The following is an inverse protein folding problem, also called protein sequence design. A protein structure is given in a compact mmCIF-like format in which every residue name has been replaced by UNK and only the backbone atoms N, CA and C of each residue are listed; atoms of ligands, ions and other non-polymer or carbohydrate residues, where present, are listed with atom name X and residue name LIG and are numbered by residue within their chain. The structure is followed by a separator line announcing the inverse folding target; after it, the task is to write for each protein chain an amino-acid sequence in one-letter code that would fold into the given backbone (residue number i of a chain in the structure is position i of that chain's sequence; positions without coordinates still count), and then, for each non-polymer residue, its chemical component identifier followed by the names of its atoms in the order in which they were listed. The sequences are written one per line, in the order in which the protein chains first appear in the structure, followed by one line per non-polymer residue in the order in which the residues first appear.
data_IF_193559655166
#
_entry.id   IF_193559655166
#
_cell.length_a   1.000
_cell.length_b   1.000
_cell.length_c   1.000
_cell.angle_alpha   90.00
_cell.angle_beta   90.00
_cell.angle_gamma   90.00
#
_symmetry.space_group_name_H-M   'P 1'
#
loop_
_entity.id
_entity.type
_entity.pdbx_description
1 polymer ?
#
# COMPACT_ATOMS: atom_id res chain seq x y z
N UNK A 1 -20.61 -5.64 -24.33
CA UNK A 1 -21.95 -4.43 -23.53
C UNK A 1 -22.01 -4.61 -21.84
N UNK A 2 -22.10 -4.12 -20.53
CA UNK A 2 -22.15 -4.65 -19.96
C UNK A 2 -24.04 -4.88 -19.66
N UNK A 3 -24.06 -6.28 -19.09
CA UNK A 3 -25.55 -6.56 -19.02
C UNK A 3 -25.62 -6.87 -17.69
N UNK A 4 -27.12 -6.73 -17.47
CA UNK A 4 -28.07 -6.63 -16.06
C UNK A 4 -27.08 -7.56 -14.61
N UNK A 5 -26.76 -8.90 -15.70
CA UNK A 5 -26.39 -10.04 -14.43
C UNK A 5 -24.59 -8.95 -13.90
N UNK A 6 -24.06 -8.83 -15.02
CA UNK A 6 -22.69 -8.33 -14.70
C UNK A 6 -22.92 -7.05 -13.32
N UNK A 7 -23.87 -6.16 -13.35
CA UNK A 7 -24.00 -4.87 -13.03
C UNK A 7 -24.39 -5.90 -11.51
N UNK A 8 -25.46 -6.59 -11.50
CA UNK A 8 -25.89 -7.08 -10.14
C UNK A 8 -24.67 -7.90 -9.60
N UNK A 9 -23.65 -8.78 -10.13
CA UNK A 9 -22.66 -9.06 -9.39
C UNK A 9 -21.88 -7.98 -9.13
N UNK A 10 -21.83 -6.73 -9.69
CA UNK A 10 -20.08 -5.54 -9.63
C UNK A 10 -21.09 -4.93 -8.40
N UNK A 11 -22.38 -4.97 -8.59
CA UNK A 11 -23.45 -4.56 -7.00
C UNK A 11 -23.22 -5.57 -5.66
N UNK A 12 -23.55 -6.74 -5.98
CA UNK A 12 -23.18 -7.67 -4.42
C UNK A 12 -21.06 -7.19 -4.51
N UNK A 13 -20.69 -6.94 -5.02
CA UNK A 13 -18.91 -6.76 -4.77
C UNK A 13 -18.89 -5.33 -3.80
N UNK A 14 -19.75 -4.18 -4.86
CA UNK A 14 -19.09 -3.01 -4.39
C UNK A 14 -19.97 -2.77 -2.56
N UNK A 15 -20.58 -3.43 -2.06
CA UNK A 15 -21.34 -3.63 -0.93
C UNK A 15 -20.78 -3.87 0.21
N UNK A 16 -20.14 -4.84 -0.53
CA UNK A 16 -19.34 -5.58 0.68
C UNK A 16 -18.43 -4.89 1.88
N UNK A 17 -18.67 -5.17 2.89
CA UNK A 17 -18.10 -4.10 4.31
C UNK A 17 -18.64 -2.90 4.47
N UNK A 18 -19.79 -2.27 3.05
CA UNK A 18 -19.96 -0.98 3.34
C UNK A 18 -21.86 -1.07 3.72
N UNK A 19 -22.37 -2.42 3.88
CA UNK A 19 -24.11 -1.68 3.99
C UNK A 19 -24.40 -1.20 5.09
N UNK A 20 -23.71 -0.96 6.27
CA UNK A 20 -23.63 0.27 7.10
C UNK A 20 -24.21 1.71 6.56
N UNK A 21 -23.24 2.18 5.29
CA UNK A 21 -23.12 3.40 4.69
C UNK A 21 -24.69 3.70 4.52
N UNK A 22 -25.28 4.85 4.64
CA UNK A 22 -26.65 5.67 4.19
C UNK A 22 -26.81 5.36 2.18
N UNK A 23 -25.48 5.81 2.29
CA UNK A 23 -25.82 5.89 0.19
C UNK A 23 -25.94 4.23 -0.29
N UNK A 24 -25.39 3.27 0.53
CA UNK A 24 -25.51 1.88 0.10
C UNK A 24 -27.14 1.64 0.31
N UNK A 25 -27.37 1.53 1.74
CA UNK A 25 -28.61 1.32 2.17
C UNK A 25 -29.60 1.79 1.83
N UNK A 26 -29.89 3.38 1.00
CA UNK A 26 -30.28 3.93 0.36
C UNK A 26 -30.92 3.16 -1.21
N UNK A 27 -30.10 2.91 -2.46
CA UNK A 27 -30.00 2.41 -2.73
C UNK A 27 -30.22 0.72 -3.05
N UNK A 28 -30.09 0.21 -2.13
CA UNK A 28 -30.60 -1.13 -1.31
C UNK A 28 -31.95 -1.65 -1.47
N UNK A 29 -32.84 -0.42 -0.81
CA UNK A 29 -34.48 -0.12 -1.14
C UNK A 29 -35.25 -0.47 -1.90
N UNK A 30 -34.78 -0.26 -3.54
CA UNK A 30 -35.18 -0.61 -4.92
C UNK A 30 -34.07 -0.92 -5.39
N UNK A 31 -33.54 -1.94 -4.96
CA UNK A 31 -32.05 -2.39 -6.07
C UNK A 31 -32.43 -3.00 -7.60
N UNK A 32 -33.21 -3.74 -7.72
CA UNK A 32 -33.87 -4.24 -9.07
C UNK A 32 -33.82 -2.97 -10.08
N UNK A 33 -34.72 -2.49 -9.27
CA UNK A 33 -35.44 -1.36 -10.24
C UNK A 33 -34.50 -0.16 -10.43
N UNK A 34 -33.10 0.05 -9.72
CA UNK A 34 -32.17 0.90 -9.78
C UNK A 34 -31.03 -0.28 -11.04
N UNK A 35 -31.00 -0.87 -10.85
CA UNK A 35 -29.66 -1.60 -11.21
C UNK A 35 -30.83 -1.52 -12.79
N UNK A 36 -32.12 -2.35 -13.25
CA UNK A 36 -32.39 -2.11 -14.55
C UNK A 36 -32.56 -1.39 -15.31
N UNK A 37 -32.44 0.59 -14.22
CA UNK A 37 -32.79 1.81 -14.41
C UNK A 37 -31.18 1.83 -15.05
N UNK A 38 -29.79 1.64 -14.71
CA UNK A 38 -28.91 1.68 -14.93
C UNK A 38 -28.78 1.09 -16.15
N UNK A 39 -28.79 -0.53 -16.45
CA UNK A 39 -28.91 -1.15 -17.53
C UNK A 39 -29.37 -0.30 -18.71
N UNK A 40 -30.83 0.22 -18.19
CA UNK A 40 -31.57 0.68 -19.63
C UNK A 40 -30.97 1.92 -20.21
N UNK A 41 -30.49 3.15 -18.98
CA UNK A 41 -29.84 4.08 -19.37
C UNK A 41 -28.50 3.55 -20.42
N UNK A 42 -27.79 2.60 -19.76
CA UNK A 42 -26.04 2.34 -20.68
C UNK A 42 -26.77 2.10 -21.95
N UNK A 43 -27.45 0.69 -22.23
CA UNK A 43 -28.19 0.40 -23.61
C UNK A 43 -28.65 1.34 -24.14
N UNK A 44 -29.29 2.87 -24.04
CA UNK A 44 -29.82 3.64 -24.61
C UNK A 44 -28.62 4.72 -24.67
N UNK A 45 -27.60 4.42 -24.34
CA UNK A 45 -26.49 5.92 -24.52
C UNK A 45 -27.09 7.00 -23.87
N UNK A 46 -27.58 7.12 -22.56
CA UNK A 46 -28.49 7.94 -22.18
C UNK A 46 -27.53 7.86 -20.60
N UNK A 47 -27.10 7.02 -20.22
CA UNK A 47 -25.70 7.48 -18.86
C UNK A 47 -25.33 8.34 -18.69
N UNK A 48 -25.31 8.90 -17.50
CA UNK A 48 -24.08 10.02 -17.01
C UNK A 48 -23.75 9.84 -15.76
N UNK A 49 -22.54 9.87 -15.84
CA UNK A 49 -21.63 10.05 -14.40
C UNK A 49 -22.55 11.32 -12.96
N UNK A 50 -22.58 10.74 -12.33
CA UNK A 50 -22.94 11.65 -10.93
C UNK A 50 -21.92 12.89 -10.82
N UNK A 51 -21.97 13.84 -10.70
CA UNK A 51 -21.31 14.87 -10.25
C UNK A 51 -20.48 14.18 -8.61
N UNK A 52 -18.86 14.65 -9.01
CA UNK A 52 -18.05 14.38 -7.93
C UNK A 52 -18.08 14.76 -6.58
N UNK A 53 -17.77 14.05 -5.45
CA UNK A 53 -17.91 14.58 -3.82
C UNK A 53 -16.78 14.39 -4.02
N UNK A 54 -15.74 15.51 -3.13
CA UNK A 54 -14.46 15.98 -2.84
C UNK A 54 -14.32 15.54 -1.51
N UNK A 55 -13.29 15.04 -1.03
CA UNK A 55 -12.71 15.52 0.51
C UNK A 55 -11.06 15.26 0.26
N UNK A 56 -10.58 15.72 0.96
CA UNK A 56 -8.60 15.81 1.41
C UNK A 56 -8.43 14.65 2.74
N UNK A 57 -7.41 13.76 1.70
CA UNK A 57 -6.67 12.82 2.85
C UNK A 57 -5.35 13.73 3.18
N UNK A 58 -5.05 13.98 4.30
CA UNK A 58 -4.00 14.68 5.05
C UNK A 58 -2.57 13.60 5.15
N UNK A 59 -2.93 12.87 5.80
CA UNK A 59 -1.74 11.37 5.55
C UNK A 59 -1.69 10.32 4.31
N UNK A 60 -0.64 9.88 4.16
CA UNK A 60 0.90 10.29 4.74
C UNK A 60 1.22 11.17 3.72
N UNK A 61 0.16 12.15 2.87
CA UNK A 61 0.62 12.94 2.57
C UNK A 61 -0.71 13.36 1.67
N UNK A 62 -1.44 14.99 1.65
CA UNK A 62 -2.22 15.67 0.65
C UNK A 62 -2.68 14.98 -0.07
N UNK A 63 -3.82 14.55 -0.24
CA UNK A 63 -4.46 13.84 -1.53
C UNK A 63 -6.07 14.56 -1.51
N UNK A 64 -5.84 14.96 -2.69
CA UNK A 64 -7.88 14.85 -2.94
C UNK A 64 -8.41 14.15 -3.94
N UNK A 65 -9.08 13.25 -2.62
CA UNK A 65 -9.84 12.13 -3.16
C UNK A 65 -11.46 12.40 -4.16
N UNK A 66 -11.77 12.18 -4.82
CA UNK A 66 -12.95 12.43 -5.65
C UNK A 66 -13.63 11.04 -5.95
N UNK A 67 -14.77 10.84 -5.76
CA UNK A 67 -15.55 9.93 -5.88
C UNK A 67 -17.47 10.12 -5.89
N UNK A 68 -18.18 9.40 -7.23
CA UNK A 68 -19.53 9.37 -7.39
C UNK A 68 -20.59 8.47 -6.53
N UNK A 69 -21.41 8.71 -6.95
CA UNK A 69 -22.30 7.87 -6.07
C UNK A 69 -22.17 6.43 -6.25
N UNK A 70 -23.03 5.69 -5.07
CA UNK A 70 -23.15 4.45 -5.01
C UNK A 70 -23.07 3.57 -6.57
N UNK A 71 -24.60 4.18 -7.40
CA UNK A 71 -24.77 3.69 -8.47
C UNK A 71 -23.13 4.00 -9.77
N UNK A 72 -22.48 4.64 -9.49
CA UNK A 72 -21.79 5.17 -10.49
C UNK A 72 -20.19 4.07 -10.41
N UNK A 73 -20.15 3.57 -8.86
CA UNK A 73 -19.15 3.04 -8.46
C UNK A 73 -19.92 1.20 -8.84
N UNK A 74 -21.25 0.65 -9.17
CA UNK A 74 -21.59 -0.31 -9.48
C UNK A 74 -20.89 -0.35 -10.74
N UNK A 75 -21.11 0.75 -11.69
CA UNK A 75 -21.17 0.74 -13.23
C UNK A 75 -19.65 0.43 -13.38
N UNK A 76 -18.59 1.57 -12.66
CA UNK A 76 -17.32 1.51 -12.84
C UNK A 76 -16.55 -0.32 -12.32
N UNK A 77 -17.36 -0.69 -11.40
CA UNK A 77 -16.78 -2.22 -10.56
C UNK A 77 -17.27 -3.26 -11.87
N UNK A 78 -17.81 -3.69 -12.36
CA UNK A 78 -18.79 -3.96 -13.73
C UNK A 78 -17.71 -3.80 -15.07
N UNK A 79 -17.33 -2.70 -15.15
CA UNK A 79 -16.43 -2.52 -16.65
C UNK A 79 -15.06 -2.91 -15.84
N UNK A 80 -14.79 -2.82 -14.59
CA UNK A 80 -13.04 -3.14 -14.58
C UNK A 80 -13.09 -4.75 -14.54
N UNK A 81 -14.21 -5.21 -13.74
CA UNK A 81 -14.12 -6.56 -13.54
C UNK A 81 -14.34 -7.53 -14.81
N UNK A 82 -15.19 -6.90 -15.82
CA UNK A 82 -15.60 -8.10 -17.17
C UNK A 82 -15.30 -6.99 -18.23
N UNK A 83 -14.80 -6.20 -18.36
CA UNK A 83 -13.69 -5.55 -19.29
C UNK A 83 -12.64 -5.14 -18.88
N UNK A 84 -11.97 -4.55 -18.32
CA UNK A 84 -10.86 -3.49 -17.93
C UNK A 84 -9.94 -4.74 -17.56
N UNK A 85 -10.16 -5.80 -16.78
CA UNK A 85 -9.24 -6.91 -16.46
C UNK A 85 -9.38 -7.43 -17.06
N UNK A 86 -10.11 -8.37 -17.84
CA UNK A 86 -9.59 -9.41 -18.47
C UNK A 86 -8.88 -8.84 -20.45
N UNK A 87 -8.48 -7.80 -20.31
CA UNK A 87 -8.30 -7.59 -21.65
C UNK A 87 -7.00 -6.42 -21.00
N UNK A 88 -6.59 -5.92 -19.94
CA UNK A 88 -5.69 -5.32 -20.09
C UNK A 88 -4.51 -5.95 -19.25
N UNK A 89 -5.13 -6.78 -18.52
CA UNK A 89 -4.00 -7.97 -17.35
C UNK A 89 -3.01 -8.88 -18.33
N UNK A 90 -3.78 -9.12 -19.45
CA UNK A 90 -2.96 -9.99 -20.51
C UNK A 90 -1.58 -9.27 -21.13
N UNK A 91 -1.66 -7.76 -20.63
CA UNK A 91 -1.19 -6.98 -21.86
C UNK A 91 0.13 -6.26 -20.68
N UNK A 92 0.49 -6.60 -19.22
CA UNK A 92 0.50 -5.98 -18.37
C UNK A 92 2.14 -7.17 -18.07
N UNK A 93 3.25 -7.01 -17.57
CA UNK A 93 4.21 -7.64 -17.60
C UNK A 93 4.46 -8.34 -15.89
N UNK A 94 4.64 -9.37 -15.83
CA UNK A 94 4.54 -10.18 -14.56
C UNK A 94 5.15 -8.89 -13.19
N UNK A 95 5.74 -8.56 -13.29
CA UNK A 95 6.40 -7.44 -12.46
C UNK A 95 5.78 -6.33 -12.36
N UNK A 96 4.41 -5.86 -12.87
CA UNK A 96 3.98 -5.15 -12.35
C UNK A 96 3.02 -5.54 -11.35
N UNK A 97 2.66 -4.97 -10.03
CA UNK A 97 2.34 -5.24 -9.02
C UNK A 97 0.89 -4.75 -8.58
N UNK A 98 0.89 -3.84 -9.53
CA UNK A 98 -0.76 -2.81 -8.64
C UNK A 98 -1.90 -2.79 -9.83
N UNK A 99 -3.08 -3.15 -8.45
CA UNK A 99 -4.80 -3.68 -8.96
C UNK A 99 -4.80 -4.76 -10.27
N UNK A 100 -3.85 -5.47 -9.71
CA UNK A 100 -4.11 -6.78 -10.35
C UNK A 100 -4.24 -8.23 -9.75
N UNK A 101 -5.09 -9.22 -9.84
CA UNK A 101 -5.57 -10.54 -8.50
C UNK A 101 -4.77 -11.00 -8.41
N UNK A 102 -4.56 -11.38 -7.06
CA UNK A 102 -2.89 -12.21 -6.69
C UNK A 102 -2.16 -11.37 -6.78
N UNK A 103 -1.55 -10.42 -7.08
CA UNK A 103 -0.38 -9.01 -6.90
C UNK A 103 -1.26 -7.91 -5.39
N UNK A 104 -0.37 -7.43 -5.72
CA UNK A 104 0.07 -6.05 -4.59
C UNK A 104 0.92 -5.87 -3.91
N UNK A 105 1.26 -5.08 -2.86
CA UNK A 105 2.26 -4.69 -1.77
C UNK A 105 3.15 -5.93 -1.52
N UNK A 106 2.51 -6.93 -0.85
CA UNK A 106 2.73 -7.87 -0.52
C UNK A 106 3.93 -8.69 -1.79
N UNK A 107 2.97 -9.19 -2.96
CA UNK A 107 3.63 -9.88 -4.06
C UNK A 107 4.79 -8.91 -4.60
N UNK A 108 4.91 -7.31 -4.99
CA UNK A 108 5.88 -6.52 -4.89
C UNK A 108 6.98 -6.87 -4.10
N UNK A 109 7.03 -6.66 -2.49
CA UNK A 109 8.05 -7.25 -1.85
C UNK A 109 8.42 -8.23 -1.52
N UNK A 110 8.20 -9.31 -1.97
CA UNK A 110 8.76 -10.57 -2.16
C UNK A 110 9.09 -10.73 -3.65
N UNK A 111 8.72 -10.15 -4.63
CA UNK A 111 9.33 -10.10 -6.03
C UNK A 111 10.65 -9.02 -6.10
N UNK A 112 10.27 -8.10 -5.33
CA UNK A 112 11.67 -7.20 -4.85
C UNK A 112 13.27 -7.78 -3.96
N UNK A 113 12.57 -9.02 -2.75
CA UNK A 113 13.29 -9.67 -2.44
C UNK A 113 14.08 -10.82 -2.86
N UNK A 114 12.92 -11.60 -3.71
CA UNK A 114 13.60 -12.29 -4.67
C UNK A 114 14.17 -12.31 -5.99
N UNK A 115 14.75 -11.04 -6.42
CA UNK A 115 15.67 -10.22 -7.42
C UNK A 115 16.94 -9.61 -6.42
N UNK A 116 16.54 -9.23 -5.20
CA UNK A 116 17.35 -8.84 -4.50
C UNK A 116 18.73 -10.38 -4.24
N UNK A 117 17.72 -11.34 -3.94
CA UNK A 117 18.55 -12.88 -3.38
C UNK A 117 19.29 -13.43 -4.87
N UNK A 118 18.85 -13.20 -5.64
CA UNK A 118 18.71 -13.81 -7.46
C UNK A 118 20.11 -13.08 -7.64
N UNK A 119 20.01 -11.82 -7.05
CA UNK A 119 21.33 -10.77 -8.03
C UNK A 119 22.78 -10.92 -7.16
N UNK A 120 22.53 -11.30 -5.74
CA UNK A 120 23.78 -11.69 -5.26
C UNK A 120 24.19 -12.67 -5.34
N UNK A 121 23.64 -14.06 -5.70
CA UNK A 121 24.16 -15.12 -6.10
C UNK A 121 24.60 -15.30 -7.67
N UNK A 122 24.30 -14.01 -8.48
CA UNK A 122 25.18 -13.90 -9.88
C UNK A 122 26.07 -13.12 -9.71
N UNK A 123 26.16 -11.89 -8.75
CA UNK A 123 27.12 -10.39 -8.48
C UNK A 123 27.79 -10.46 -7.36
N UNK A 124 27.22 -11.03 -6.47
CA UNK A 124 27.31 -10.77 -4.91
C UNK A 124 27.05 -9.11 -4.69
N UNK A 125 27.29 -8.22 -3.35
CA UNK A 125 26.88 -7.15 -3.21
C UNK A 125 27.15 -6.09 -3.87
N UNK A 126 27.97 -5.94 -5.32
CA UNK A 126 28.19 -4.84 -6.06
C UNK A 126 27.33 -4.67 -7.10
N UNK A 127 26.47 -3.86 -7.02
CA UNK A 127 25.87 -3.69 -8.31
C UNK A 127 24.92 -1.93 -7.70
N UNK A 128 24.25 -1.64 -8.51
CA UNK A 128 23.38 -0.49 -8.47
C UNK A 128 22.01 -0.21 -8.47
N UNK A 129 21.23 0.06 -8.07
CA UNK A 129 19.90 0.16 -8.05
C UNK A 129 19.05 1.74 -8.92
N UNK A 130 18.67 1.95 -10.01
CA UNK A 130 18.11 2.86 -10.38
C UNK A 130 16.43 2.93 -9.65
N UNK A 131 16.36 3.93 -8.64
CA UNK A 131 15.12 4.42 -8.13
C UNK A 131 14.16 5.39 -9.05
N UNK A 132 12.63 5.20 -9.13
CA UNK A 132 12.17 6.25 -9.75
C UNK A 132 10.69 6.52 -9.22
N UNK A 133 10.00 7.20 -9.10
CA UNK A 133 8.70 7.85 -9.00
C UNK A 133 8.81 9.22 -9.97
N UNK A 134 7.12 8.88 -10.13
CA UNK A 134 6.73 9.66 -11.13
C UNK A 134 5.99 11.35 -10.83
N UNK A 135 6.68 11.95 -10.72
CA UNK A 135 5.44 13.20 -10.59
C UNK A 135 4.05 13.67 -10.58
N UNK A 136 3.41 14.13 -9.55
CA UNK A 136 2.01 13.76 -9.58
C UNK A 136 1.32 12.82 -10.71
N UNK A 137 1.79 11.53 -10.76
CA UNK A 137 1.07 10.86 -11.65
C UNK A 137 -0.42 10.63 -12.53
N UNK A 138 -1.12 10.71 -11.13
CA UNK A 138 -2.17 10.39 -11.80
C UNK A 138 -3.11 11.80 -12.08
N UNK A 139 -2.68 13.15 -11.51
CA UNK A 139 -2.99 14.38 -12.08
C UNK A 139 -2.41 14.93 -13.53
N UNK A 140 -1.33 13.75 -13.93
CA UNK A 140 -1.00 14.17 -15.04
C UNK A 140 -0.74 13.41 -16.34
N UNK A 141 -1.76 12.55 -16.78
CA UNK A 141 -2.19 11.18 -17.33
C UNK A 141 -2.92 12.33 -18.25
N UNK A 142 -2.39 12.31 -19.72
CA UNK A 142 -3.36 12.95 -20.94
C UNK A 142 -4.22 12.27 -21.04
N UNK A 143 -5.42 12.79 -21.40
CA UNK A 143 -7.03 11.63 -22.04
C UNK A 143 -6.35 11.26 -23.08
N UNK A 144 -6.39 11.76 -24.35
CA UNK A 144 -5.89 11.45 -25.52
C UNK A 144 -5.00 10.17 -25.84
N UNK A 145 -3.82 10.32 -25.02
CA UNK A 145 -2.80 9.30 -25.50
C UNK A 145 -3.51 8.54 -24.75
N UNK A 146 -4.46 8.42 -23.30
CA UNK A 146 -4.81 7.10 -22.61
C UNK A 146 -5.83 6.44 -23.43
N UNK A 147 -6.94 7.61 -24.14
CA UNK A 147 -7.89 6.64 -25.16
C UNK A 147 -7.54 6.18 -25.84
N UNK A 148 -6.43 6.45 -26.57
CA UNK A 148 -5.33 5.62 -27.41
C UNK A 148 -5.18 4.40 -27.43
N UNK A 149 -4.54 4.58 -26.47
CA UNK A 149 -3.92 3.39 -25.52
C UNK A 149 -5.18 2.02 -25.08
N UNK A 150 -6.21 2.77 -25.15
CA UNK A 150 -7.48 1.81 -25.24
C UNK A 150 -7.94 1.22 -25.96
N UNK A 151 -8.10 2.46 -26.98
CA UNK A 151 -9.03 1.72 -28.64
C UNK A 151 -7.70 0.83 -29.45
N UNK A 152 -7.09 0.72 -28.98
CA UNK A 152 -5.62 -0.16 -29.25
C UNK A 152 -6.49 -1.82 -29.12
N UNK A 153 -6.84 -1.61 -27.64
CA UNK A 153 -6.96 -3.58 -27.19
C UNK A 153 -8.65 -3.27 -26.99
N UNK A 154 -9.27 -2.28 -26.98
CA UNK A 154 -10.69 -2.53 -26.82
C UNK A 154 -11.47 -1.76 -28.13
N UNK A 155 -12.16 -2.76 -28.66
CA UNK A 155 -13.06 -2.61 -29.99
C UNK A 155 -14.36 -2.15 -29.83
N UNK A 156 -15.05 -2.44 -28.70
CA UNK A 156 -16.65 -2.37 -28.71
C UNK A 156 -16.49 -1.01 -28.31
N UNK A 157 -17.40 -0.23 -29.30
CA UNK A 157 -17.77 1.36 -29.68
C UNK A 157 -18.91 1.66 -27.95
N UNK A 158 -19.30 0.60 -27.59
CA UNK A 158 -20.32 0.76 -26.18
C UNK A 158 -19.55 1.15 -24.61
N UNK A 159 -18.91 0.31 -24.82
CA UNK A 159 -17.23 0.16 -23.73
C UNK A 159 -16.57 1.01 -24.06
N UNK A 160 -15.85 1.87 -25.19
CA UNK A 160 -15.36 2.69 -25.49
C UNK A 160 -16.08 4.50 -25.23
N UNK A 161 -17.02 4.42 -25.67
CA UNK A 161 -18.47 6.00 -25.20
C UNK A 161 -18.25 5.81 -23.55
N UNK A 162 -18.52 4.57 -22.92
CA UNK A 162 -18.25 5.07 -21.29
C UNK A 162 -17.07 5.23 -20.54
N UNK A 163 -15.28 4.32 -21.59
CA UNK A 163 -14.80 4.91 -20.98
C UNK A 163 -14.59 6.12 -21.02
N UNK A 164 -14.68 6.69 -21.99
CA UNK A 164 -14.79 7.87 -22.56
C UNK A 164 -15.07 9.23 -21.74
N UNK A 165 -16.26 8.69 -21.50
CA UNK A 165 -17.37 9.66 -20.53
C UNK A 165 -16.27 9.68 -19.27
N UNK A 166 -15.74 8.33 -18.65
CA UNK A 166 -15.11 8.73 -17.74
C UNK A 166 -13.86 9.37 -17.42
N UNK A 167 -13.27 9.21 -18.67
CA UNK A 167 -12.20 9.51 -18.66
C UNK A 167 -11.87 11.41 -19.00
N UNK A 168 -13.02 11.67 -19.97
CA UNK A 168 -13.52 13.22 -19.55
C UNK A 168 -14.50 13.86 -18.70
N UNK A 169 -14.64 13.18 -17.33
CA UNK A 169 -15.82 13.45 -16.06
C UNK A 169 -14.86 14.02 -15.34
N UNK A 170 -13.53 14.78 -15.69
CA UNK A 170 -12.68 16.23 -14.95
C UNK A 170 -11.89 16.55 -15.97
N UNK A 171 -11.76 17.94 -16.03
CA UNK A 171 -11.18 18.72 -16.67
C UNK A 171 -9.94 18.72 -16.78
N UNK A 172 -9.27 19.31 -17.93
CA UNK A 172 -7.76 19.04 -18.03
C UNK A 172 -7.36 17.61 -18.11
N UNK A 173 -5.91 17.51 -17.98
CA UNK A 173 -5.34 16.03 -17.79
C UNK A 173 -5.73 15.90 -15.97
N UNK A 174 -5.61 14.65 -16.08
CA UNK A 174 -4.77 13.79 -14.74
C UNK A 174 -6.28 12.99 -14.29
N UNK A 175 -6.72 11.86 -13.74
CA UNK A 175 -7.72 11.31 -14.03
C UNK A 175 -8.12 10.85 -12.15
N UNK A 176 -9.29 10.68 -11.90
CA UNK A 176 -9.68 11.12 -10.50
C UNK A 176 -9.41 10.07 -9.18
N UNK A 177 -8.50 10.65 -8.33
CA UNK A 177 -8.39 9.34 -7.42
C UNK A 177 -9.29 9.31 -6.68
N UNK A 178 -9.65 7.87 -6.76
CA UNK A 178 -11.06 7.43 -5.66
C UNK A 178 -11.82 7.04 -6.88
N UNK A 179 -12.14 7.17 -8.11
CA UNK A 179 -12.84 6.07 -8.78
C UNK A 179 -11.69 4.87 -9.56
N UNK A 180 -12.47 3.49 -9.38
CA UNK A 180 -12.00 2.01 -9.53
C UNK A 180 -10.97 2.28 -11.15
N UNK A 181 -11.74 2.66 -12.01
CA UNK A 181 -11.11 2.70 -13.36
C UNK A 181 -9.66 3.25 -13.22
N UNK A 182 -9.35 4.10 -12.54
CA UNK A 182 -8.53 4.82 -12.51
C UNK A 182 -7.15 4.11 -12.49
N UNK A 183 -7.49 3.19 -11.41
CA UNK A 183 -6.28 2.39 -11.29
C UNK A 183 -5.86 1.30 -12.34
N UNK A 184 -6.95 0.85 -13.25
CA UNK A 184 -6.50 0.30 -14.11
C UNK A 184 -5.80 0.82 -15.49
N UNK A 185 -6.47 2.30 -15.23
CA UNK A 185 -5.67 3.39 -16.05
C UNK A 185 -4.19 3.48 -16.10
N UNK A 186 -4.11 3.71 -14.40
CA UNK A 186 -3.00 4.09 -14.29
C UNK A 186 -1.93 3.00 -14.61
N UNK A 187 -2.46 1.80 -14.44
CA UNK A 187 -1.32 0.89 -14.78
C UNK A 187 -1.21 0.48 -15.84
N UNK A 188 -2.19 0.96 -16.60
CA UNK A 188 -2.04 0.75 -18.67
C UNK A 188 -1.47 1.72 -19.14
N UNK A 189 -1.54 2.90 -18.83
CA UNK A 189 -0.64 4.20 -19.37
C UNK A 189 0.51 4.12 -19.34
N UNK A 190 1.79 3.10 -18.63
CA UNK A 190 3.01 2.79 -18.35
C UNK A 190 3.57 1.35 -18.78
N UNK A 191 1.95 0.88 -19.25
CA UNK A 191 2.87 -0.62 -19.85
C UNK A 191 3.44 -0.61 -20.56
N UNK A 192 3.15 0.14 -21.84
CA UNK A 192 4.41 0.27 -22.91
C UNK A 192 6.21 1.01 -22.25
N UNK A 193 6.10 1.51 -21.48
CA UNK A 193 7.38 1.88 -20.43
C UNK A 193 7.86 -0.04 -20.11
N UNK A 194 6.76 -0.17 -19.30
CA UNK A 194 7.08 -2.13 -18.33
C UNK A 194 7.76 -2.71 -19.79
N UNK A 195 7.51 -2.86 -21.18
CA UNK A 195 7.81 -3.36 -21.71
C UNK A 195 8.96 -2.99 -22.72
N UNK A 196 9.06 -1.89 -22.74
CA UNK A 196 10.52 -0.94 -23.38
C UNK A 196 11.81 -1.16 -22.16
N UNK A 197 11.83 -1.62 -20.49
CA UNK A 197 12.78 -1.51 -19.82
C UNK A 197 13.10 -3.21 -19.72
N UNK A 198 12.26 -3.76 -20.00
CA UNK A 198 12.16 -5.51 -19.84
C UNK A 198 12.60 -5.90 -21.14
N UNK A 199 12.41 -5.42 -22.29
CA UNK A 199 12.46 -5.91 -23.40
C UNK A 199 13.54 -5.42 -24.46
N UNK A 200 13.67 -4.37 -24.48
CA UNK A 200 14.13 -3.18 -25.34
C UNK A 200 15.53 -2.86 -24.89
N UNK A 201 15.30 -2.76 -23.16
CA UNK A 201 16.98 -2.27 -22.27
C UNK A 201 17.31 -3.43 -21.22
N UNK A 202 16.68 -5.01 -21.69
CA UNK A 202 17.00 -5.71 -21.28
C UNK A 202 16.93 -6.01 -19.63
N UNK A 203 16.60 -5.37 -18.77
CA UNK A 203 16.30 -5.08 -17.69
C UNK A 203 15.39 -6.23 -17.45
N UNK A 204 16.09 -7.10 -16.49
CA UNK A 204 15.23 -8.34 -15.99
C UNK A 204 14.77 -8.15 -14.22
N UNK A 205 15.72 -7.60 -13.84
CA UNK A 205 15.28 -7.39 -12.43
C UNK A 205 14.72 -5.92 -12.15
N UNK A 206 13.47 -5.60 -12.77
CA UNK A 206 12.69 -4.59 -12.61
C UNK A 206 11.07 -5.14 -12.40
N UNK A 207 10.84 -3.75 -11.08
CA UNK A 207 9.29 -4.28 -10.95
C UNK A 207 8.73 -2.25 -10.77
N UNK A 208 7.37 -2.78 -11.03
CA UNK A 208 6.35 -0.90 -10.99
C UNK A 208 5.56 -1.26 -9.73
N UNK A 209 5.20 -0.10 -9.31
CA UNK A 209 4.05 -0.21 -8.45
C UNK A 209 3.46 1.16 -9.05
N UNK A 210 2.01 1.26 -9.58
CA UNK A 210 1.99 2.46 -10.17
C UNK A 210 3.10 3.55 -10.59
N UNK A 211 3.34 4.34 -9.90
CA UNK A 211 4.27 5.31 -10.32
C UNK A 211 5.73 5.31 -9.54
N UNK A 212 5.68 3.83 -8.81
CA UNK A 212 6.89 3.85 -8.30
C UNK A 212 7.56 2.57 -8.69
N UNK A 213 8.89 3.02 -9.31
CA UNK A 213 9.75 1.72 -10.06
C UNK A 213 11.18 1.46 -9.25
N UNK A 214 11.56 0.53 -9.64
CA UNK A 214 12.97 0.21 -9.92
C UNK A 214 13.73 -0.69 -10.48
N UNK A 215 15.03 -0.46 -10.69
CA UNK A 215 15.62 -1.03 -11.83
C UNK A 215 17.06 -1.26 -11.15
N UNK A 216 17.76 -2.95 -11.42
CA UNK A 216 18.49 -3.44 -10.39
C UNK A 216 19.79 -3.47 -11.45
N UNK A 217 20.95 -3.18 -11.43
CA UNK A 217 21.56 -3.57 -12.54
C UNK A 217 23.54 -3.65 -11.87
N UNK A 218 24.22 -4.22 -12.34
CA UNK A 218 25.65 -4.22 -12.27
C UNK A 218 26.18 -3.15 -12.52
N UNK A 219 26.14 -2.57 -13.66
CA UNK A 219 26.34 -1.16 -14.18
C UNK A 219 25.86 -0.24 -13.91
N UNK A 220 26.47 0.90 -13.78
CA UNK A 220 25.33 2.06 -13.36
C UNK A 220 25.80 3.02 -14.43
N UNK A 221 26.51 2.61 -15.36
CA UNK A 221 26.68 3.70 -16.90
C UNK A 221 25.28 3.08 -17.32
N UNK A 222 25.50 1.97 -17.45
CA UNK A 222 24.22 1.32 -18.29
C UNK A 222 22.61 1.70 -17.40
N UNK A 223 22.84 2.29 -16.14
CA UNK A 223 21.44 2.54 -15.53
C UNK A 223 21.24 4.11 -15.98
N UNK A 224 22.60 5.21 -15.83
CA UNK A 224 22.17 6.27 -16.24
C UNK A 224 21.74 6.08 -17.87
N UNK A 225 22.23 5.24 -19.22
CA UNK A 225 21.57 5.00 -20.32
C UNK A 225 20.07 4.88 -19.97
N UNK A 226 19.56 3.99 -19.13
CA UNK A 226 18.19 3.64 -18.61
C UNK A 226 17.38 4.68 -18.64
N UNK A 227 17.81 5.55 -17.47
CA UNK A 227 17.08 6.67 -17.16
C UNK A 227 16.74 8.03 -18.08
N UNK A 228 17.97 8.25 -19.11
CA UNK A 228 17.51 8.80 -20.33
C UNK A 228 16.34 8.10 -21.52
N UNK A 229 16.81 7.58 -21.50
CA UNK A 229 15.17 6.13 -22.43
C UNK A 229 14.18 6.74 -21.60
N UNK A 230 14.11 6.29 -20.51
CA UNK A 230 12.74 6.06 -19.44
C UNK A 230 12.77 7.89 -19.51
N UNK A 231 13.09 8.53 -19.51
CA UNK A 231 13.09 10.54 -19.79
C UNK A 231 12.41 10.85 -20.99
N UNK A 232 13.14 10.10 -22.13
CA UNK A 232 12.55 9.93 -23.38
C UNK A 232 11.27 9.73 -23.91
N UNK A 233 10.93 8.37 -23.18
CA UNK A 233 9.58 7.85 -23.44
C UNK A 233 8.48 8.19 -22.51
N UNK A 234 8.68 9.45 -21.47
CA UNK A 234 7.94 9.90 -20.57
C UNK A 234 7.13 11.31 -20.72
N UNK A 235 8.20 12.35 -21.98
CA UNK A 235 8.18 13.33 -22.44
C UNK A 235 6.63 12.99 -23.51
N UNK A 236 6.28 12.14 -24.10
CA UNK A 236 5.33 11.96 -25.29
C UNK A 236 3.71 11.86 -24.15
N UNK A 237 4.17 11.24 -23.62
CA UNK A 237 3.46 10.85 -22.11
C UNK A 237 2.47 12.10 -21.74
N UNK A 238 3.33 13.47 -21.99
CA UNK A 238 3.20 14.43 -20.81
C UNK A 238 3.66 14.19 -19.31
N UNK A 239 4.31 13.39 -18.83
CA UNK A 239 4.73 12.77 -17.49
C UNK A 239 6.44 13.16 -17.61
N UNK A 240 6.66 13.42 -16.40
CA UNK A 240 7.97 13.60 -15.57
C UNK A 240 8.86 13.10 -14.94
N UNK A 241 9.62 12.47 -14.40
CA UNK A 241 10.06 11.71 -13.44
C UNK A 241 10.42 13.00 -11.91
N UNK A 242 10.36 12.36 -10.96
CA UNK A 242 10.47 13.05 -9.44
C UNK A 242 11.81 13.50 -9.20
N UNK A 243 12.20 14.59 -8.19
CA UNK A 243 13.36 15.27 -8.08
C UNK A 243 14.04 13.83 -7.22
N UNK A 244 13.31 12.93 -6.92
CA UNK A 244 13.87 12.26 -5.85
C UNK A 244 14.39 10.68 -6.54
N UNK A 245 14.48 10.87 -7.88
CA UNK A 245 14.46 9.76 -8.79
C UNK A 245 16.68 9.40 -8.44
N UNK A 246 17.17 8.50 -8.13
CA UNK A 246 18.39 8.23 -7.75
C UNK A 246 18.62 7.32 -8.49
N UNK A 247 20.03 7.08 -8.85
CA UNK A 247 20.90 5.74 -8.61
C UNK A 247 22.33 5.52 -8.09
N UNK A 248 21.73 4.87 -6.65
CA UNK A 248 23.12 4.42 -5.68
C UNK A 248 22.99 2.85 -5.55
N UNK A 249 24.32 2.88 -4.71
CA UNK A 249 24.88 1.30 -4.35
C UNK A 249 23.36 0.66 -4.05
N UNK A 250 23.57 -0.81 -4.72
CA UNK A 250 22.53 -1.97 -3.82
C UNK A 250 22.50 -2.12 -2.26
N UNK A 251 24.19 -2.15 -1.70
CA UNK A 251 24.27 -2.26 -0.03
C UNK A 251 23.62 -1.28 0.51
N UNK A 252 23.34 0.08 -0.32
CA UNK A 252 22.42 1.10 0.77
C UNK A 252 20.80 0.53 0.60
N UNK A 253 20.18 -0.77 0.25
CA UNK A 253 18.60 -0.99 0.32
C UNK A 253 17.68 -0.37 -0.40
N UNK A 254 16.26 -0.39 -0.76
CA UNK A 254 15.68 -0.22 -1.52
C UNK A 254 14.51 0.30 -0.91
N UNK A 255 14.00 1.72 -0.92
CA UNK A 255 12.82 1.95 -0.34
C UNK A 255 11.95 1.44 -1.13
N UNK A 256 10.85 0.74 -1.16
CA UNK A 256 9.64 0.20 -2.05
C UNK A 256 8.52 0.18 -1.57
N UNK A 257 7.37 0.41 -0.90
CA UNK A 257 6.26 -0.33 -0.75
C UNK A 257 6.06 -0.06 1.15
N UNK A 258 6.45 0.90 1.21
CA UNK A 258 6.56 1.69 2.65
C UNK A 258 7.54 0.14 3.60
N UNK A 259 8.64 -0.51 3.30
CA UNK A 259 9.51 -0.61 3.58
C UNK A 259 11.11 -0.67 2.70
N UNK A 260 11.93 -1.03 3.65
CA UNK A 260 13.30 -0.42 3.02
C UNK A 260 14.09 -1.84 3.42
N UNK A 261 14.37 -2.52 2.01
CA UNK A 261 14.72 -3.78 1.96
C UNK A 261 16.30 -3.94 1.79
N UNK A 262 17.27 -4.28 2.03
CA UNK A 262 18.60 -4.54 1.86
C UNK A 262 19.33 -5.88 2.28
N UNK A 263 20.35 -6.23 1.38
CA UNK A 263 21.29 -7.02 1.76
C UNK A 263 21.96 -6.93 3.00
N UNK A 264 22.23 -8.35 3.81
CA UNK A 264 23.10 -8.14 4.86
C UNK A 264 24.43 -9.01 4.30
N UNK A 265 25.97 -8.45 4.70
CA UNK A 265 27.25 -8.97 4.16
C UNK A 265 26.89 -10.19 3.54
N UNK A 266 25.80 -11.10 4.03
CA UNK A 266 25.74 -13.00 4.11
C UNK A 266 25.15 -12.74 2.78
N UNK A 267 24.71 -12.23 2.47
CA UNK A 267 23.69 -12.34 1.06
C UNK A 267 22.46 -12.00 1.85
N UNK A 268 21.49 -12.64 3.15
CA UNK A 268 20.95 -12.36 3.44
C UNK A 268 19.74 -11.35 3.00
N UNK A 269 18.68 -11.34 2.35
CA UNK A 269 17.40 -10.35 2.18
C UNK A 269 16.62 -9.71 3.19
N UNK A 270 16.78 -8.29 3.98
CA UNK A 270 16.29 -8.28 5.27
C UNK A 270 15.19 -7.12 4.82
N UNK A 271 14.09 -7.04 5.43
CA UNK A 271 13.26 -6.01 4.64
C UNK A 271 12.39 -5.31 6.64
N UNK A 272 12.88 -3.83 6.69
CA UNK A 272 12.48 -3.09 7.96
C UNK A 272 11.58 -2.13 7.50
N UNK A 273 10.27 -1.83 8.12
CA UNK A 273 9.46 -0.63 8.25
C UNK A 273 10.68 0.25 8.19
N UNK A 274 9.86 1.41 6.95
CA UNK A 274 10.97 2.88 7.19
C UNK A 274 11.25 3.35 8.79
N UNK A 275 11.50 4.34 8.75
CA UNK A 275 12.10 5.32 9.80
C UNK A 275 10.24 6.15 10.15
N UNK A 276 9.99 6.77 9.19
CA UNK A 276 9.27 7.80 9.71
C UNK A 276 7.70 6.87 10.08
N UNK A 277 7.61 5.62 9.33
CA UNK A 277 6.73 5.09 10.03
C UNK A 277 6.48 4.58 11.33
N UNK A 278 7.84 4.41 11.92
CA UNK A 278 8.24 3.87 13.14
C UNK A 278 7.68 5.27 14.06
N UNK A 279 8.65 6.73 13.66
CA UNK A 279 7.76 7.42 14.54
C UNK A 279 6.68 7.84 14.39
N UNK A 280 6.06 7.71 13.37
CA UNK A 280 4.29 8.14 13.16
C UNK A 280 3.66 7.20 14.24
N UNK A 281 3.86 6.27 13.95
CA UNK A 281 3.12 5.43 14.94
C UNK A 281 2.97 5.58 16.48
N UNK A 282 4.53 6.21 16.83
CA UNK A 282 4.50 6.47 18.43
C UNK A 282 4.46 7.59 19.14
N UNK A 283 4.07 8.58 17.68
CA UNK A 283 3.73 10.23 17.87
C UNK A 283 1.96 9.91 17.92
N UNK A 284 1.31 8.96 16.78
CA UNK A 284 -0.22 8.67 16.99
C UNK A 284 -0.65 8.25 17.81
N UNK A 285 -0.01 6.80 18.60
CA UNK A 285 -0.38 6.02 20.03
C UNK A 285 -0.52 7.70 21.21
N UNK A 286 0.36 8.52 21.12
CA UNK A 286 0.28 9.48 22.35
C UNK A 286 -0.47 10.35 21.96
N UNK A 287 -0.88 10.99 20.84
CA UNK A 287 -2.06 11.62 20.49
C UNK A 287 -3.38 11.07 20.57
N UNK A 288 -3.61 9.82 20.40
CA UNK A 288 -4.69 9.08 20.67
C UNK A 288 -5.30 8.82 22.23
N UNK A 289 -4.18 8.76 23.20
CA UNK A 289 -4.23 8.88 24.55
C UNK A 289 -4.85 9.73 25.25
N UNK A 290 -4.78 11.03 24.33
CA UNK A 290 -4.82 12.47 24.85
C UNK A 290 -6.32 12.95 24.03
N UNK A 291 -6.91 12.45 23.04
CA UNK A 291 -8.19 12.53 22.36
C UNK A 291 -8.99 11.63 23.01
N UNK A 292 -8.51 10.52 23.62
CA UNK A 292 -9.68 9.88 24.08
C UNK A 292 -9.85 9.99 25.41
N UNK A 293 -9.20 10.39 26.27
CA UNK A 293 -8.99 11.26 27.73
C UNK A 293 -9.98 12.61 27.42
N UNK A 294 -10.41 13.29 26.58
CA UNK A 294 -10.70 14.16 25.68
C UNK A 294 -12.01 13.54 25.21
N UNK A 295 -12.79 11.89 25.47
CA UNK A 295 -13.74 11.72 24.60
C UNK A 295 -13.83 12.20 23.16
N UNK A 296 -12.58 12.30 22.90
CA UNK A 296 -12.89 12.49 21.22
C UNK A 296 -13.12 11.49 20.33
N UNK A 297 -12.47 10.74 20.55
CA UNK A 297 -12.04 8.93 19.78
C UNK A 297 -12.46 8.09 20.77
N UNK A 298 -13.00 7.01 20.17
CA UNK A 298 -13.70 5.30 20.82
C UNK A 298 -11.84 4.98 21.06
N UNK A 299 -11.47 3.62 21.99
CA UNK A 299 -10.55 2.94 21.76
C UNK A 299 -10.86 1.64 20.76
N UNK A 300 -11.99 1.72 19.85
CA UNK A 300 -12.49 0.63 19.10
C UNK A 300 -11.44 1.22 18.00
N UNK A 301 -11.94 2.45 17.60
CA UNK A 301 -10.98 3.48 16.25
C UNK A 301 -9.21 3.43 16.43
N UNK A 302 -8.84 3.18 17.78
CA UNK A 302 -7.48 2.90 18.38
C UNK A 302 -7.06 2.17 18.02
N UNK A 303 -7.73 0.74 18.39
CA UNK A 303 -7.38 -0.56 17.96
C UNK A 303 -7.40 -0.86 16.98
N UNK A 304 -8.41 -0.61 16.33
CA UNK A 304 -8.37 -0.56 14.91
C UNK A 304 -6.88 -0.43 13.78
N UNK A 305 -7.07 0.92 13.80
CA UNK A 305 -5.55 1.87 13.55
C UNK A 305 -4.43 0.90 13.82
N UNK A 306 -4.05 0.73 15.02
CA UNK A 306 -3.11 0.16 15.82
C UNK A 306 -2.58 -1.46 15.14
N UNK A 307 -3.81 -2.11 15.26
CA UNK A 307 -3.87 -3.21 14.27
C UNK A 307 -3.58 -3.00 12.93
N UNK A 308 -4.16 -2.29 12.35
CA UNK A 308 -3.48 -2.12 11.13
C UNK A 308 -2.41 -2.00 10.62
N UNK A 309 -1.54 -0.83 11.70
CA UNK A 309 -0.28 -0.82 11.37
C UNK A 309 0.76 -2.12 11.77
N UNK A 310 -0.04 -2.84 12.89
CA UNK A 310 1.36 -4.24 13.27
C UNK A 310 0.67 -5.18 12.26
N UNK A 311 -0.23 -5.19 11.33
CA UNK A 311 -0.47 -6.30 10.63
C UNK A 311 0.58 -5.83 9.07
N UNK A 312 0.76 -4.63 8.94
CA UNK A 312 1.37 -4.31 8.03
C UNK A 312 2.67 -4.52 8.40
N UNK A 313 3.02 -3.92 9.70
CA UNK A 313 4.66 -4.49 10.18
C UNK A 313 5.03 -5.44 10.49
N UNK A 314 4.21 -6.57 10.23
CA UNK A 314 4.15 -8.49 10.40
C UNK A 314 5.28 -8.83 8.56
N UNK A 315 4.83 -7.78 7.78
CA UNK A 315 5.49 -8.27 6.79
C UNK A 315 6.66 -8.33 6.05
N UNK A 316 7.67 -7.44 7.53
CA UNK A 316 8.95 -7.16 7.67
C UNK A 316 9.64 -8.13 8.78
N UNK A 317 11.01 -7.77 8.55
CA UNK A 317 11.47 -8.39 9.87
C UNK A 317 11.82 -7.30 10.99
N UNK A 318 10.30 -7.27 11.68
CA UNK A 318 10.11 -6.10 12.81
C UNK A 318 9.41 -6.92 13.69
N UNK A 319 10.08 -7.75 14.48
CA UNK A 319 9.67 -8.77 15.44
C UNK A 319 9.89 -7.61 16.86
N UNK A 320 11.19 -6.93 17.21
CA UNK A 320 11.57 -6.12 17.89
C UNK A 320 11.14 -4.75 18.14
N UNK A 321 10.40 -4.26 16.78
CA UNK A 321 10.31 -3.09 16.92
C UNK A 321 8.64 -3.19 17.47
N UNK A 322 7.59 -4.85 17.12
CA UNK A 322 6.38 -5.00 17.45
C UNK A 322 5.99 -5.05 18.84
N UNK A 323 7.44 -5.41 19.11
CA UNK A 323 7.25 -6.13 20.83
C UNK A 323 7.39 -4.33 21.10
N UNK A 324 8.57 -3.89 20.67
CA UNK A 324 8.96 -2.54 21.24
C UNK A 324 7.83 -1.49 21.30
N UNK A 325 6.97 -1.68 20.50
CA UNK A 325 5.90 -0.70 19.70
C UNK A 325 4.17 -0.92 21.03
N UNK A 326 4.54 -2.82 21.04
CA UNK A 326 2.99 -3.18 21.86
C UNK A 326 3.47 -2.82 23.67
N UNK A 327 4.60 -2.40 23.60
CA UNK A 327 4.88 -2.46 24.97
C UNK A 327 4.63 -0.74 25.25
N UNK A 328 4.58 0.14 24.58
CA UNK A 328 4.28 1.45 24.17
C UNK A 328 2.79 1.26 24.41
N UNK A 329 1.80 0.89 23.38
CA UNK A 329 0.17 0.56 23.39
C UNK A 329 -0.20 0.14 24.53
N UNK A 330 0.22 -1.18 25.15
CA UNK A 330 -0.07 -1.81 26.43
C UNK A 330 0.00 -0.57 27.71
N UNK A 331 0.90 0.09 27.92
CA UNK A 331 1.47 0.75 28.42
C UNK A 331 0.43 1.90 28.93
N UNK A 332 0.06 2.98 27.55
CA UNK A 332 -0.92 3.56 26.97
C UNK A 332 -2.33 3.86 27.43
N UNK A 333 -2.46 1.81 27.03
CA UNK A 333 -4.38 1.63 27.39
C UNK A 333 -4.53 0.68 28.24
N UNK A 334 -3.80 0.21 28.99
CA UNK A 334 -3.94 -0.77 30.14
C UNK A 334 -5.28 -0.91 30.46
N UNK A 335 -5.77 0.20 31.21
CA UNK A 335 -7.37 -0.13 31.50
C UNK A 335 -8.20 -0.98 30.31
N UNK A 336 -8.30 -0.16 29.38
CA UNK A 336 -9.00 -0.38 28.39
C UNK A 336 -8.89 -1.82 27.63
N UNK A 337 -7.97 -2.17 27.63
CA UNK A 337 -7.62 -3.74 27.14
C UNK A 337 -7.67 -4.80 28.59
N UNK A 338 -7.88 -4.31 29.49
CA UNK A 338 -8.25 -5.30 30.94
C UNK A 338 -9.73 -5.64 30.21
N UNK A 339 -10.85 -4.97 29.92
CA UNK A 339 -12.18 -5.10 29.50
C UNK A 339 -12.54 -6.19 28.10
N UNK A 340 -10.88 -6.08 27.14
CA UNK A 340 -11.27 -7.05 26.36
C UNK A 340 -11.04 -8.56 26.24
N UNK A 341 -11.71 -9.32 25.44
CA UNK A 341 -12.10 -11.43 26.20
C UNK A 341 -11.34 -11.65 24.62
N UNK A 342 -10.88 -11.14 23.33
CA UNK A 342 -11.08 -11.56 22.35
C UNK A 342 -10.13 -10.55 21.16
N UNK A 343 -9.29 -11.42 20.60
CA UNK A 343 -8.37 -10.93 19.55
C UNK A 343 -6.52 -11.18 19.31
N UNK A 344 -6.24 -10.67 18.55
CA UNK A 344 -4.64 -10.91 17.97
C UNK A 344 -4.12 -9.71 19.40
N UNK A 345 -4.16 -8.76 19.48
CA UNK A 345 -3.74 -7.88 19.84
C UNK A 345 -4.32 -7.87 21.71
N UNK A 346 -5.09 -8.87 22.35
CA UNK A 346 -5.51 -9.86 23.05
C UNK A 346 -5.18 -10.55 23.82
N UNK A 347 -4.16 -11.24 23.12
CA UNK A 347 -3.56 -12.53 23.26
C UNK A 347 -1.93 -12.38 23.51
N UNK A 348 -1.85 -10.82 22.45
CA UNK A 348 -0.27 -10.07 22.75
C UNK A 348 -0.39 -9.31 24.01
N UNK A 349 -1.58 -8.79 24.63
CA UNK A 349 -1.55 -8.71 25.92
C UNK A 349 -1.12 -9.10 27.04
N UNK A 350 -1.97 -10.57 26.67
CA UNK A 350 -2.25 -10.88 27.74
C UNK A 350 -0.57 -11.58 28.07
N UNK A 351 0.06 -11.56 26.79
CA UNK A 351 1.41 -12.54 26.79
C UNK A 351 2.95 -11.35 27.60
N UNK A 352 2.07 -10.29 27.39
CA UNK A 352 3.33 -8.87 27.59
C UNK A 352 2.96 -8.63 29.30
N UNK A 353 2.00 -9.14 30.02
CA UNK A 353 1.31 -8.93 31.56
C UNK A 353 2.42 -10.13 32.17
N UNK A 354 2.39 -11.66 31.60
CA UNK A 354 3.26 -12.60 32.22
C UNK A 354 4.43 -12.04 31.96
N UNK A 355 5.03 -11.86 30.78
CA UNK A 355 6.49 -11.25 31.00
C UNK A 355 6.41 -10.17 32.16
N UNK A 356 6.22 -9.24 32.03
CA UNK A 356 5.90 -7.97 33.28
C UNK A 356 5.57 -8.87 35.00
N UNK A 357 4.69 -9.73 35.14
CA UNK A 357 4.82 -10.48 36.34
C UNK A 357 6.60 -11.06 36.62
N UNK A 358 6.90 -11.95 35.54
CA UNK A 358 8.01 -12.84 35.64
C UNK A 358 9.45 -11.71 36.21
N UNK A 359 9.33 -10.42 35.28
CA UNK A 359 10.40 -9.27 35.37
C UNK A 359 10.47 -9.04 36.91
N UNK A 360 9.12 -8.74 37.08
CA UNK A 360 8.82 -8.14 38.63
C UNK A 360 9.22 -9.33 39.80
N UNK A 361 9.23 -10.35 39.55
CA UNK A 361 9.81 -11.76 40.41
C UNK A 361 11.18 -11.65 40.70
N UNK A 362 11.61 -11.71 39.38
CA UNK A 362 12.87 -11.87 38.95
C UNK A 362 13.71 -10.63 39.96
N UNK A 363 13.21 -9.21 39.62
CA UNK A 363 13.42 -8.60 40.88
C UNK A 363 14.20 -8.14 42.17
N UNK A 364 12.56 -8.81 42.16
CA UNK A 364 12.16 -8.98 44.26
C UNK A 364 13.15 -10.06 44.26
N UNK A 365 13.79 -11.41 43.63
CA UNK A 365 14.21 -12.07 44.29
C UNK A 365 15.48 -11.79 44.13
N UNK A 366 16.73 -11.06 43.63
CA UNK A 366 17.65 -9.85 43.40
C UNK A 366 17.47 -9.00 44.40
N UNK A 367 17.01 -8.60 44.51
CA UNK A 367 16.67 -7.44 45.69
C UNK A 367 16.39 -8.01 47.23
N UNK A 368 16.11 -9.51 47.37
CA UNK A 368 16.26 -10.35 48.67
C UNK A 368 17.39 -10.38 48.60
N UNK A 369 18.21 -11.33 47.77
CA UNK A 369 19.73 -11.57 47.82
C UNK A 369 20.70 -10.66 48.07
N UNK A 370 20.37 -9.45 47.67
CA UNK A 370 21.21 -8.17 47.84
C UNK A 370 21.03 -7.61 49.34
N UNK A 371 20.17 -8.33 49.92
CA UNK A 371 19.40 -7.58 51.35
C UNK A 371 20.35 -9.02 52.29
N UNK A 372 20.78 -9.71 51.74
CA UNK A 372 20.70 -11.19 52.91
C UNK A 372 22.01 -11.58 53.22
N UNK A 373 23.20 -10.58 52.64
CA UNK A 373 24.57 -10.72 52.92
C UNK A 373 24.67 -9.38 53.96
N UNK A 374 24.84 -9.72 55.19
CA UNK A 374 25.73 -9.43 56.23
C UNK A 374 27.27 -9.20 56.41
N UNK A 375 27.87 -8.79 55.79
CA UNK A 375 29.37 -8.78 56.02
C UNK A 375 29.63 -9.52 57.02
N UNK A 376 30.31 -10.41 57.32
CA UNK A 376 31.31 -11.14 58.63
C UNK A 376 32.81 -10.60 58.21
N UNK A 377 33.47 -9.20 58.14
CA UNK A 377 34.70 -9.33 58.78
C UNK A 377 35.01 -9.06 59.98
N UNK A 378 35.81 -10.82 60.04
CA UNK A 378 36.66 -10.72 61.26
C UNK A 378 38.11 -11.07 60.82
N UNK A 379 39.44 -10.31 60.73
CA UNK A 379 40.46 -10.80 60.40
C UNK A 379 40.82 -11.23 62.14
N UNK A 380 41.33 -12.40 62.69
CA UNK A 380 42.13 -12.65 63.99
C UNK A 380 43.27 -12.06 63.38
N UNK A 381 44.01 -11.00 64.08
CA UNK A 381 45.21 -11.07 64.55
C UNK A 381 45.67 -11.96 65.01
N UNK A 382 47.39 -12.59 64.66
CA UNK A 382 48.15 -13.70 65.17
C UNK A 382 49.43 -12.88 65.17
N UNK A 383 50.26 -13.17 66.23
CA UNK A 383 51.81 -12.56 66.37
C UNK A 383 52.84 -13.74 65.64
N UNK A 384 53.95 -13.28 65.54
CA UNK A 384 54.98 -13.90 65.21
C UNK A 384 56.27 -13.48 64.01
#
# INVERSE_FOLDING_TARGET
MIDFNSLYQSYTEARKGKRWKYAVCKYEVNVLENLMFVHFMLSAHKYRLSPYNCFIVKEPKERLIMYNSFRDKIVQHSLCDNVLEPYLSKTFIYDNYASQKGKGTHFGLDRLKYFMSRYYRQNGADGWVLKCDIRKYFYSINHDVLKEQLRRLIKDRDVLWLLDMIIDSTEGPGIPIGNHTSQWFAVLYLSGMDHMIKERLGIKMYGRYMDDFYLIHPDKDYLRYCLEEIKKYLVPLGLELNQKTAIFPLTQGIDFLGFRTYLTDTGKVVRKVRRESKNRIRRKLKKYRHLLDEGRIDFETILQSYSSWTGHAEHGNSYHLIRKTDDLFFNLFKNELEGLTYGKITIRFARWKRCQVDEHEIQRESDQVDRGNPGHSQRPNGPG
#
